data_IF_432140842682
#
_entry.id   IF_432140842682
#
_cell.length_a   1.000
_cell.length_b   1.000
_cell.length_c   1.000
_cell.angle_alpha   90.00
_cell.angle_beta   90.00
_cell.angle_gamma   90.00
#
_symmetry.space_group_name_H-M   'P 1'
#
loop_
_entity.id
_entity.type
_entity.pdbx_description
1 polymer ?
#
# COMPACT_ATOMS: atom_id res chain seq x y z
N UNK A 1 -17.39 -37.65 11.57
CA UNK A 1 -15.98 -37.06 11.00
C UNK A 1 -16.55 -35.71 11.30
N UNK A 2 -15.50 -35.28 12.43
CA UNK A 2 -14.55 -34.11 12.24
C UNK A 2 -13.99 -33.51 11.46
N UNK A 3 -14.34 -32.32 10.38
CA UNK A 3 -13.14 -31.64 9.50
C UNK A 3 -12.19 -31.45 10.75
N UNK A 4 -11.12 -31.03 10.98
CA UNK A 4 -9.88 -30.36 11.17
C UNK A 4 -9.96 -29.36 10.19
N UNK A 5 -10.61 -27.99 10.91
CA UNK A 5 -9.91 -26.93 10.01
C UNK A 5 -8.67 -26.50 10.53
N UNK A 6 -8.00 -26.98 9.48
CA UNK A 6 -6.53 -26.78 9.65
C UNK A 6 -6.27 -24.68 9.42
N UNK A 7 -6.32 -24.25 10.19
CA UNK A 7 -6.13 -23.31 10.32
C UNK A 7 -4.16 -22.83 10.10
N UNK A 8 -4.40 -23.24 8.71
CA UNK A 8 -3.02 -21.90 7.93
C UNK A 8 -3.13 -20.93 9.07
N UNK A 9 -1.73 -20.51 10.25
CA UNK A 9 -1.58 -19.69 10.37
C UNK A 9 -0.96 -18.66 9.64
N UNK A 10 -1.48 -17.26 9.43
CA UNK A 10 -0.65 -16.27 8.68
C UNK A 10 0.48 -16.29 9.11
N UNK A 11 1.95 -16.15 8.41
CA UNK A 11 2.80 -16.01 8.69
C UNK A 11 3.15 -14.15 8.73
N UNK A 12 4.16 -14.14 9.48
CA UNK A 12 4.33 -12.68 9.94
C UNK A 12 4.34 -11.51 8.91
N UNK A 13 5.20 -11.98 7.63
CA UNK A 13 5.25 -11.13 6.13
C UNK A 13 3.69 -10.70 6.01
N UNK A 14 2.88 -11.73 5.80
CA UNK A 14 1.84 -11.76 5.29
C UNK A 14 0.36 -10.70 6.64
N UNK A 15 0.81 -10.85 7.95
CA UNK A 15 0.07 -10.10 8.80
C UNK A 15 1.00 -8.46 8.12
N UNK A 16 1.97 -8.09 8.10
CA UNK A 16 2.71 -7.19 7.76
C UNK A 16 1.79 -6.33 6.51
N UNK A 17 2.07 -7.54 5.81
CA UNK A 17 1.53 -6.85 4.16
C UNK A 17 -0.12 -6.39 4.38
N UNK A 18 -0.97 -7.30 5.58
CA UNK A 18 -2.29 -6.84 5.50
C UNK A 18 -2.54 -5.78 5.85
N UNK A 19 -1.84 -5.49 7.10
CA UNK A 19 -1.96 -4.05 8.17
C UNK A 19 -1.41 -3.05 6.58
N UNK A 20 -0.06 -3.41 6.22
CA UNK A 20 0.60 -2.19 5.36
C UNK A 20 -0.78 -2.00 4.48
N UNK A 21 -1.60 -2.37 3.66
CA UNK A 21 -2.19 -2.87 2.89
C UNK A 21 -3.56 -1.63 3.40
N UNK A 22 -4.04 -2.01 4.83
CA UNK A 22 -4.79 -1.57 5.46
C UNK A 22 -4.72 0.66 5.79
N UNK A 23 -3.26 0.08 5.90
CA UNK A 23 -3.17 1.70 5.99
C UNK A 23 -2.54 2.13 4.66
N UNK A 24 -2.69 1.48 3.77
CA UNK A 24 -2.56 2.17 2.45
C UNK A 24 -3.92 2.88 1.98
N UNK A 25 -4.86 1.85 2.09
CA UNK A 25 -6.29 2.17 1.93
C UNK A 25 -7.26 3.56 2.71
N UNK A 26 -6.54 3.71 4.21
CA UNK A 26 -6.81 4.94 4.81
C UNK A 26 -5.96 5.84 4.58
N UNK A 27 -4.94 5.73 3.73
CA UNK A 27 -3.61 6.85 3.66
C UNK A 27 -4.53 7.30 2.16
N UNK A 28 -5.17 6.59 1.34
CA UNK A 28 -5.27 7.19 0.21
C UNK A 28 -7.21 7.93 0.21
N UNK A 29 -7.37 7.86 1.54
CA UNK A 29 -8.95 8.78 1.54
C UNK A 29 -8.37 10.45 2.39
N UNK A 30 -6.90 9.81 3.19
CA UNK A 30 -6.55 11.40 3.72
C UNK A 30 -6.04 12.40 2.81
N UNK A 31 -5.81 13.40 3.08
CA UNK A 31 -5.37 14.55 2.23
C UNK A 31 -3.40 14.06 1.95
N UNK A 32 -3.67 14.26 0.53
CA UNK A 32 -2.13 13.93 -0.49
C UNK A 32 -1.09 15.75 -0.23
N UNK A 33 -1.94 16.76 -0.40
CA UNK A 33 -1.45 17.93 -0.34
C UNK A 33 -2.42 18.42 0.13
N UNK A 34 -2.44 19.93 0.79
CA UNK A 34 -3.17 20.87 0.62
C UNK A 34 -2.30 22.54 0.55
N UNK A 35 -2.95 22.98 -0.33
CA UNK A 35 -2.71 24.14 -0.95
C UNK A 35 -3.40 25.69 -0.87
N UNK A 36 -2.95 26.61 -0.02
CA UNK A 36 -3.66 27.60 0.32
C UNK A 36 -3.62 27.34 1.57
N UNK A 37 -5.07 28.48 2.40
CA UNK A 37 -5.28 28.35 3.40
C UNK A 37 -4.35 29.54 4.48
N UNK A 38 -4.20 30.21 3.55
CA UNK A 38 -3.06 31.24 4.22
C UNK A 38 -4.47 32.56 4.52
N UNK A 39 -3.48 34.00 4.64
CA UNK A 39 -4.86 35.00 4.65
C UNK A 39 -5.40 35.38 3.22
N UNK A 40 -7.27 35.00 3.01
CA UNK A 40 -7.68 35.72 2.04
C UNK A 40 -7.62 34.33 1.33
N UNK A 41 -6.60 33.35 1.55
CA UNK A 41 -7.01 32.57 0.01
C UNK A 41 -7.65 30.91 0.91
N UNK A 42 -8.87 30.22 0.15
CA UNK A 42 -9.00 29.34 0.75
C UNK A 42 -8.20 28.27 0.51
N UNK A 43 -8.67 26.92 1.19
CA UNK A 43 -7.42 26.03 1.53
C UNK A 43 -7.77 24.89 0.46
N UNK A 44 -7.42 24.39 -0.33
CA UNK A 44 -7.85 23.04 -1.56
C UNK A 44 -6.89 21.91 -1.18
N UNK A 45 -7.42 20.88 -0.60
CA UNK A 45 -7.11 19.85 -0.77
C UNK A 45 -7.25 18.68 -1.49
N UNK A 46 -6.43 17.88 -1.82
CA UNK A 46 -6.59 16.93 -2.33
C UNK A 46 -6.19 15.52 -2.02
N UNK A 47 -6.65 14.19 -2.65
CA UNK A 47 -5.96 12.98 -1.93
C UNK A 47 -5.55 11.70 -3.33
N UNK A 48 -5.29 10.53 -2.89
CA UNK A 48 -4.82 9.89 -3.87
C UNK A 48 -5.35 9.28 -5.48
N UNK A 49 -7.07 9.83 -5.29
CA UNK A 49 -7.84 9.55 -6.17
C UNK A 49 -7.62 10.23 -7.20
N UNK A 50 -6.60 11.39 -7.40
CA UNK A 50 -6.58 12.99 -8.24
C UNK A 50 -5.23 12.59 -9.18
N UNK A 51 -5.26 11.56 -10.14
CA UNK A 51 -4.31 10.75 -10.86
C UNK A 51 -3.40 9.84 -10.53
N UNK A 52 -2.03 9.50 -10.71
CA UNK A 52 -1.32 8.17 -10.36
C UNK A 52 -1.68 7.32 -8.69
N UNK A 53 -2.13 8.19 -8.12
CA UNK A 53 -2.13 7.99 -6.55
C UNK A 53 -3.31 6.59 -6.73
N UNK A 54 -4.19 7.05 -7.77
CA UNK A 54 -5.03 5.39 -7.66
C UNK A 54 -4.93 4.39 -7.96
N UNK A 55 -3.01 4.29 -8.29
CA UNK A 55 -2.58 2.70 -8.65
C UNK A 55 -2.34 2.59 -7.12
N UNK A 56 -1.79 3.14 -6.19
CA UNK A 56 -1.47 3.04 -4.69
C UNK A 56 -2.92 2.38 -4.02
N UNK A 57 -4.40 2.51 -4.17
CA UNK A 57 -5.02 1.97 -4.01
C UNK A 57 -5.56 0.75 -4.39
N UNK A 58 -5.63 0.49 -5.77
CA UNK A 58 -5.69 -0.67 -6.23
C UNK A 58 -4.73 -1.84 -5.81
N UNK A 59 -3.23 -1.26 -5.50
CA UNK A 59 -2.12 -2.38 -5.44
C UNK A 59 -2.59 -2.83 -3.47
N UNK A 60 -3.18 -1.76 -2.99
CA UNK A 60 -3.85 -2.03 -1.31
C UNK A 60 -4.69 -3.44 -1.74
N UNK A 61 -5.72 -2.95 -2.41
CA UNK A 61 -6.69 -3.60 -2.71
C UNK A 61 -6.44 -5.18 -3.01
N UNK A 62 -5.20 -4.63 -4.26
CA UNK A 62 -4.95 -6.38 -4.82
C UNK A 62 -3.97 -6.90 -3.68
N UNK A 63 -2.83 -6.36 -3.08
CA UNK A 63 -2.48 -7.27 -1.84
C UNK A 63 -3.64 -7.77 -1.03
N UNK A 64 -4.39 -6.78 -0.28
CA UNK A 64 -5.81 -7.75 0.45
C UNK A 64 -6.44 -9.10 -0.30
N UNK A 65 -6.74 -8.69 -1.67
CA UNK A 65 -7.00 -9.80 -2.22
C UNK A 65 -6.11 -11.46 -1.92
N UNK A 66 -4.97 -10.63 -2.58
CA UNK A 66 -3.77 -12.21 -2.18
C UNK A 66 -3.77 -12.38 -0.86
N UNK A 67 -4.15 -11.96 -0.31
CA UNK A 67 -3.64 -12.00 0.99
C UNK A 67 -5.02 -13.15 1.37
N UNK A 68 -6.67 -13.04 1.13
CA UNK A 68 -7.95 -13.61 1.21
C UNK A 68 -7.82 -14.60 -0.03
N UNK A 69 -7.21 -14.87 -0.65
CA UNK A 69 -7.43 -16.32 -1.74
C UNK A 69 -7.12 -17.20 -1.35
N UNK A 70 -6.37 -17.74 -0.43
CA UNK A 70 -6.11 -18.93 -0.22
C UNK A 70 -6.87 -20.08 1.16
N UNK A 71 -7.74 -18.43 1.59
CA UNK A 71 -8.96 -18.82 2.49
C UNK A 71 -10.33 -19.12 1.81
N UNK A 72 -10.70 -18.16 0.58
CA UNK A 72 -11.37 -18.39 -0.13
C UNK A 72 -11.31 -19.61 -1.19
N UNK A 73 -10.58 -20.04 -1.69
CA UNK A 73 -10.07 -20.69 -2.61
C UNK A 73 -10.05 -22.13 -1.75
N UNK A 74 -10.34 -22.43 -0.75
CA UNK A 74 -10.16 -23.84 0.11
C UNK A 74 -9.23 -24.75 -0.63
N UNK A 75 -9.44 -26.32 -0.95
CA UNK A 75 -8.44 -26.77 -0.86
C UNK A 75 -7.89 -26.89 -2.68
N UNK A 76 -8.21 -25.76 -3.53
CA UNK A 76 -7.67 -25.39 -4.64
C UNK A 76 -6.32 -24.85 -4.66
N UNK A 77 -5.39 -25.17 -5.72
CA UNK A 77 -4.18 -25.12 -5.64
C UNK A 77 -3.53 -23.51 -5.97
N UNK A 78 -3.63 -22.73 -5.55
CA UNK A 78 -3.73 -21.00 -5.53
C UNK A 78 -2.70 -20.69 -6.08
N UNK A 79 -1.70 -20.92 -7.51
CA UNK A 79 -0.12 -20.58 -8.14
C UNK A 79 -0.30 -19.47 -7.92
N UNK A 80 -1.02 -18.38 -7.84
CA UNK A 80 -0.65 -16.87 -7.47
C UNK A 80 -0.09 -16.19 -6.44
N UNK A 81 -0.41 -17.14 -5.26
CA UNK A 81 -0.15 -16.36 -3.92
C UNK A 81 1.59 -16.59 -4.11
N UNK A 82 2.35 -16.32 -4.91
CA UNK A 82 3.58 -16.31 -4.65
C UNK A 82 4.43 -14.62 -4.53
N UNK A 83 5.73 -15.14 -3.41
CA UNK A 83 6.30 -13.57 -3.06
C UNK A 83 6.08 -12.49 -4.56
N UNK A 84 7.19 -13.52 -5.62
CA UNK A 84 6.79 -12.35 -6.84
C UNK A 84 5.75 -11.51 -7.20
N UNK A 85 4.21 -11.86 -6.66
CA UNK A 85 3.04 -11.24 -6.79
C UNK A 85 2.67 -9.81 -5.74
N UNK A 86 3.66 -10.09 -4.39
CA UNK A 86 4.18 -9.07 -3.80
C UNK A 86 4.42 -8.21 -4.15
N UNK A 87 5.76 -8.53 -4.29
CA UNK A 87 6.77 -7.96 -5.09
C UNK A 87 6.31 -7.13 -6.42
N UNK A 88 5.62 -7.62 -7.44
CA UNK A 88 5.27 -6.64 -8.32
C UNK A 88 4.38 -5.42 -7.37
N UNK A 89 3.48 -5.78 -6.57
CA UNK A 89 2.26 -5.00 -6.36
C UNK A 89 3.26 -4.11 -5.63
N UNK A 90 4.33 -4.11 -4.42
CA UNK A 90 5.24 -3.26 -4.01
C UNK A 90 6.11 -1.95 -5.19
N UNK A 91 6.59 -2.82 -5.94
CA UNK A 91 6.68 -2.37 -7.13
C UNK A 91 6.40 -0.98 -7.71
N UNK A 92 5.22 -1.84 -8.37
CA UNK A 92 3.97 -0.72 -8.84
C UNK A 92 3.52 0.41 -8.06
N UNK A 93 2.75 -0.07 -7.16
CA UNK A 93 2.79 0.96 -5.70
C UNK A 93 3.68 2.14 -5.51
N UNK A 94 4.82 1.58 -5.00
CA UNK A 94 6.30 2.50 -4.84
C UNK A 94 6.65 3.73 -6.23
N UNK A 95 6.33 3.05 -7.35
CA UNK A 95 6.28 3.45 -8.44
C UNK A 95 5.50 4.74 -8.86
N UNK A 96 4.47 4.27 -8.63
CA UNK A 96 3.09 5.29 -8.89
C UNK A 96 2.68 6.39 -7.88
N UNK A 97 3.55 6.42 -6.54
CA UNK A 97 3.46 6.90 -5.24
C UNK A 97 4.67 7.69 -5.64
N UNK A 98 6.14 7.61 -6.02
CA UNK A 98 7.32 8.49 -6.92
C UNK A 98 6.52 9.23 -7.61
N UNK A 99 5.82 9.00 -8.83
CA UNK A 99 5.38 9.72 -9.72
C UNK A 99 4.69 10.70 -8.99
N UNK A 100 3.69 10.41 -8.41
CA UNK A 100 2.59 11.27 -7.61
C UNK A 100 3.45 11.95 -7.04
N UNK A 101 4.77 11.46 -6.28
CA UNK A 101 5.46 12.30 -5.25
C UNK A 101 6.10 13.88 -6.28
N UNK A 102 6.88 13.40 -7.26
CA UNK A 102 7.59 14.74 -8.61
C UNK A 102 6.44 15.16 -8.68
N UNK A 103 5.36 14.74 -9.09
CA UNK A 103 4.38 16.10 -9.49
C UNK A 103 3.70 16.61 -8.89
N UNK A 104 3.49 16.57 -7.43
CA UNK A 104 3.14 17.56 -6.20
C UNK A 104 4.52 18.27 -6.01
N UNK A 105 5.11 17.71 -5.68
CA UNK A 105 6.73 18.48 -6.09
C UNK A 105 6.98 19.73 -6.42
N UNK A 106 6.63 19.21 -8.14
CA UNK A 106 6.74 20.32 -9.31
C UNK A 106 5.50 20.84 -9.41
N UNK A 107 4.39 21.18 -8.66
CA UNK A 107 3.08 21.59 -8.91
C UNK A 107 3.19 23.42 -8.57
N UNK A 108 2.54 24.20 -9.00
CA UNK A 108 2.83 25.61 -8.60
C UNK A 108 2.36 25.95 -6.56
N UNK A 109 1.95 24.54 -6.02
CA UNK A 109 1.49 24.66 -4.48
C UNK A 109 2.79 24.44 -4.14
N UNK A 110 4.13 23.96 -4.15
CA UNK A 110 5.26 23.32 -4.58
C UNK A 110 5.61 22.52 -2.83
N UNK A 111 6.56 22.50 -2.49
CA UNK A 111 7.05 21.45 -1.01
C UNK A 111 6.16 21.77 -0.23
N UNK A 112 5.76 23.33 0.07
CA UNK A 112 5.51 23.57 1.70
C UNK A 112 3.95 23.46 1.32
N UNK A 113 3.32 22.50 0.82
CA UNK A 113 2.02 21.82 0.00
C UNK A 113 1.94 20.55 1.02
N UNK A 114 3.35 19.65 1.02
CA UNK A 114 3.30 18.92 1.46
C UNK A 114 3.61 17.81 2.82
N UNK A 115 4.07 19.18 3.13
CA UNK A 115 4.61 18.93 5.13
C UNK A 115 3.31 18.32 5.70
N UNK A 116 3.64 17.53 6.69
CA UNK A 116 3.56 16.28 7.22
C UNK A 116 1.49 16.34 7.59
N UNK A 117 1.41 18.22 8.65
CA UNK A 117 0.21 18.28 8.87
C UNK A 117 -0.44 18.83 7.24
N UNK A 118 -0.30 18.84 6.60
CA UNK A 118 -0.81 19.14 4.86
C UNK A 118 -1.09 18.35 4.61
N UNK A 119 -0.63 17.28 4.65
CA UNK A 119 0.00 15.63 3.32
C UNK A 119 -0.13 14.20 4.45
N UNK A 120 -0.64 14.37 5.65
CA UNK A 120 -0.61 12.79 6.36
C UNK A 120 -1.10 12.15 5.23
N UNK A 121 -1.57 11.69 4.46
CA UNK A 121 -1.95 10.46 3.61
C UNK A 121 -0.85 10.46 2.80
N UNK A 122 -0.06 10.96 2.10
CA UNK A 122 1.48 11.05 1.37
C UNK A 122 2.34 10.49 2.46
N UNK A 123 2.44 11.04 3.63
CA UNK A 123 2.94 10.11 4.60
C UNK A 123 3.20 9.09 4.71
N UNK A 124 1.95 9.06 5.38
CA UNK A 124 1.16 7.40 5.58
C UNK A 124 1.28 6.33 4.88
N UNK A 125 1.16 6.94 3.35
CA UNK A 125 1.20 5.88 2.22
C UNK A 125 2.93 5.41 2.15
N UNK A 126 3.51 6.57 1.88
CA UNK A 126 5.14 5.75 2.24
C UNK A 126 5.65 5.23 3.04
N UNK A 127 5.25 4.95 3.99
CA UNK A 127 5.92 4.47 4.99
C UNK A 127 4.75 3.25 4.89
N UNK A 128 3.48 3.08 4.88
CA UNK A 128 2.75 1.74 4.33
C UNK A 128 3.57 0.98 3.20
N UNK A 129 3.70 1.44 2.56
CA UNK A 129 4.37 1.06 0.76
C UNK A 129 5.79 0.54 1.47
N UNK A 130 7.06 0.88 2.44
CA UNK A 130 8.20 0.23 3.01
C UNK A 130 7.83 -0.84 3.52
N UNK A 131 6.44 -0.79 4.62
CA UNK A 131 6.48 -2.09 5.10
C UNK A 131 5.73 -2.64 4.26
N UNK A 132 4.98 -2.46 2.62
CA UNK A 132 5.01 -3.79 2.00
C UNK A 132 5.83 -4.21 1.23
N UNK A 133 6.90 -3.42 0.86
CA UNK A 133 8.02 -4.04 0.40
C UNK A 133 8.66 -4.73 0.89
N UNK A 134 9.19 -4.52 2.44
CA UNK A 134 9.53 -5.36 3.37
C UNK A 134 9.11 -6.83 3.83
N UNK A 135 7.60 -6.58 3.85
CA UNK A 135 6.96 -7.78 3.51
C UNK A 135 7.36 -8.72 2.27
N UNK A 136 7.01 -7.83 1.20
CA UNK A 136 7.45 -8.93 -0.20
C UNK A 136 8.78 -8.94 0.46
N UNK A 137 10.30 -8.79 0.42
CA UNK A 137 11.30 -9.07 0.47
C UNK A 137 11.62 -10.47 2.33
N UNK A 138 10.57 -10.15 2.90
CA UNK A 138 10.55 -11.15 3.84
C UNK A 138 10.18 -12.82 3.64
N UNK A 139 9.25 -12.68 2.70
CA UNK A 139 8.54 -13.65 1.86
C UNK A 139 9.34 -14.18 0.87
N UNK A 140 10.10 -13.60 0.28
CA UNK A 140 11.25 -14.10 -0.78
C UNK A 140 12.87 -14.47 0.15
N UNK A 141 12.88 -13.98 1.55
CA UNK A 141 13.85 -14.39 2.31
C UNK A 141 13.57 -16.15 2.59
N UNK A 142 12.77 -16.50 3.08
CA UNK A 142 12.09 -17.41 4.29
C UNK A 142 11.85 -18.67 3.45
N UNK A 143 11.84 -18.52 2.05
CA UNK A 143 12.23 -19.41 0.89
C UNK A 143 14.07 -20.30 0.59
N UNK A 144 14.60 -18.96 0.64
CA UNK A 144 15.96 -19.40 0.54
C UNK A 144 16.97 -20.38 2.09
N UNK A 145 15.88 -20.29 2.69
CA UNK A 145 16.24 -20.89 4.31
C UNK A 145 16.51 -22.12 4.39
N UNK A 146 15.44 -22.82 3.20
CA UNK A 146 15.12 -24.37 3.71
C UNK A 146 15.60 -24.98 2.61
N UNK A 147 16.54 -24.70 1.98
CA UNK A 147 17.78 -25.76 1.40
C UNK A 147 18.71 -26.25 2.31
#
# INVERSE_FOLDING_TARGET
MTASIHRRSLGRARWVAGIASLLLLVACVLPWYTAGGGTGIPAISGNAFEGPGIVVFLVALATLALIALPYAAGDAPVGIDRWQSYAVLAIAGLVAYVIRLVQLVTSPAGPSSLTPDRAPGLWLAGVALIALAWAAFDLASSRHGTR
#
